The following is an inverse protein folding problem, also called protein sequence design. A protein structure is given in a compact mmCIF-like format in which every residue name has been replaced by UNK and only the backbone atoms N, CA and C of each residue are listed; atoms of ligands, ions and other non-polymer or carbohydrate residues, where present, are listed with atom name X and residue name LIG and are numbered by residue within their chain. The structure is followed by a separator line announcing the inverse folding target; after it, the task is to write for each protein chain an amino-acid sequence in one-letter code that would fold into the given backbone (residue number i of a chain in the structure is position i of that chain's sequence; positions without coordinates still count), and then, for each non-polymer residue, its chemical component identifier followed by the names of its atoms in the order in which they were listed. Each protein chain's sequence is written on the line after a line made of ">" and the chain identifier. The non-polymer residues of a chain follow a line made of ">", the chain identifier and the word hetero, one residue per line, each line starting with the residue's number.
data_IF_746599487073
#
_entry.id   IF_746599487073
#
_cell.length_a   1.000
_cell.length_b   1.000
_cell.length_c   1.000
_cell.angle_alpha   90.00
_cell.angle_beta   90.00
_cell.angle_gamma   90.00
#
_symmetry.space_group_name_H-M   'P 1'
#
loop_
_entity.id
_entity.type
_entity.pdbx_description
1 polymer ?
#
# COMPACT_ATOMS: atom_id res chain seq x y z
N UNK A 1 10.91 1.80 -5.15
CA UNK A 1 11.88 0.83 -5.02
C UNK A 1 11.99 0.62 -6.68
N UNK A 2 12.96 -0.52 -6.62
CA UNK A 2 13.41 -0.86 -7.84
C UNK A 2 14.45 -1.93 -7.66
N UNK A 3 13.93 -3.56 -8.27
CA UNK A 3 14.50 -4.56 -8.63
C UNK A 3 16.42 -4.12 -8.50
N UNK A 4 16.47 -3.16 -9.13
CA UNK A 4 18.12 -2.79 -9.28
C UNK A 4 19.30 -2.75 -8.27
N UNK A 5 18.29 -2.66 -7.08
CA UNK A 5 18.55 -2.35 -5.80
C UNK A 5 18.69 -3.77 -5.22
N UNK A 6 18.35 -4.58 -5.24
CA UNK A 6 18.64 -5.96 -4.53
C UNK A 6 19.77 -6.29 -5.33
N UNK A 7 20.42 -5.95 -6.47
CA UNK A 7 21.69 -5.97 -7.22
C UNK A 7 22.65 -5.33 -5.98
N UNK A 8 22.54 -4.37 -5.62
CA UNK A 8 23.72 -3.56 -4.82
C UNK A 8 23.71 -4.36 -3.72
N UNK A 9 22.28 -4.48 -2.83
CA UNK A 9 22.48 -5.44 -1.98
C UNK A 9 23.56 -6.85 -1.70
N UNK A 10 23.00 -7.18 -2.94
CA UNK A 10 23.80 -8.64 -3.61
C UNK A 10 25.21 -8.65 -3.80
N UNK A 11 25.48 -7.45 -3.77
CA UNK A 11 26.99 -6.93 -4.02
C UNK A 11 28.03 -7.28 -2.96
N UNK A 12 27.57 -7.26 -1.66
CA UNK A 12 27.98 -6.81 -0.06
C UNK A 12 28.05 -8.54 0.25
N UNK A 13 28.44 -9.29 0.88
CA UNK A 13 28.36 -10.32 1.38
C UNK A 13 27.74 -9.99 3.01
N UNK A 14 28.21 -8.76 3.37
CA UNK A 14 27.70 -8.04 4.87
C UNK A 14 25.99 -8.37 5.24
N UNK A 15 25.57 -8.14 4.04
CA UNK A 15 23.94 -8.04 3.87
C UNK A 15 23.10 -8.93 4.10
N UNK A 16 24.18 -10.36 3.42
CA UNK A 16 23.37 -11.49 3.58
C UNK A 16 23.29 -11.91 4.73
N UNK A 17 24.53 -11.47 5.55
CA UNK A 17 24.36 -12.27 7.30
C UNK A 17 23.48 -11.48 8.26
N UNK A 18 23.43 -10.14 7.81
CA UNK A 18 22.39 -9.40 8.39
C UNK A 18 20.72 -9.45 8.31
N UNK A 19 20.66 -10.13 7.18
CA UNK A 19 19.40 -10.36 6.64
C UNK A 19 19.06 -11.88 7.01
N UNK A 20 19.71 -12.69 7.60
CA UNK A 20 19.96 -13.83 8.23
C UNK A 20 19.99 -14.80 7.13
N UNK A 21 20.39 -14.14 5.90
CA UNK A 21 20.52 -15.21 4.78
C UNK A 21 21.63 -15.69 4.31
N UNK A 22 21.76 -17.08 3.69
CA UNK A 22 23.16 -17.66 3.18
C UNK A 22 23.79 -16.73 1.96
N UNK A 23 22.96 -16.02 1.12
CA UNK A 23 23.07 -15.04 0.18
C UNK A 23 22.02 -14.02 -0.09
N UNK A 24 21.88 -13.15 -0.55
CA UNK A 24 20.63 -12.05 -1.33
C UNK A 24 20.84 -13.04 -2.49
N UNK A 25 19.28 -13.20 -3.09
CA UNK A 25 18.60 -14.00 -4.12
C UNK A 25 19.27 -12.84 -5.70
N UNK A 26 19.15 -12.77 -6.53
CA UNK A 26 19.06 -12.09 -7.37
C UNK A 26 18.09 -11.26 -7.79
N UNK A 27 17.81 -10.50 -8.47
CA UNK A 27 16.86 -9.41 -8.71
C UNK A 27 15.50 -10.30 -9.31
N UNK A 28 16.29 -11.28 -10.21
CA UNK A 28 15.12 -11.83 -11.11
C UNK A 28 14.59 -13.08 -10.92
N UNK A 29 15.11 -13.60 -9.86
CA UNK A 29 14.67 -14.92 -9.17
C UNK A 29 13.81 -14.09 -8.11
N UNK A 30 13.82 -13.31 -7.69
CA UNK A 30 12.95 -12.72 -6.48
C UNK A 30 11.72 -11.69 -7.69
N UNK A 31 11.90 -11.25 -8.93
CA UNK A 31 10.79 -10.81 -9.59
C UNK A 31 9.87 -12.16 -10.39
N UNK A 32 10.88 -13.73 -10.02
CA UNK A 32 10.30 -14.76 -10.83
C UNK A 32 9.43 -15.00 -9.40
N UNK A 33 9.82 -15.54 -8.55
CA UNK A 33 9.33 -15.87 -7.05
C UNK A 33 7.82 -14.80 -6.76
N UNK A 34 8.23 -13.52 -6.96
CA UNK A 34 6.79 -12.61 -6.52
C UNK A 34 5.50 -13.30 -7.80
N UNK A 35 5.92 -13.40 -8.58
CA UNK A 35 4.93 -13.53 -10.19
C UNK A 35 4.20 -14.58 -9.81
N UNK A 36 4.81 -15.50 -9.05
CA UNK A 36 3.90 -16.77 -8.97
C UNK A 36 3.21 -16.70 -7.50
N UNK A 37 3.51 -16.06 -6.93
CA UNK A 37 2.00 -15.52 -5.71
C UNK A 37 1.03 -15.26 -6.00
N UNK A 38 0.15 -15.93 -5.56
CA UNK A 38 -1.21 -15.76 -6.07
C UNK A 38 -1.78 -14.10 -5.09
N UNK A 39 -2.47 -13.20 -5.91
CA UNK A 39 -2.54 -12.16 -5.16
C UNK A 39 -3.30 -12.26 -3.42
N UNK A 40 -4.03 -13.38 -3.31
CA UNK A 40 -5.09 -13.28 -2.44
C UNK A 40 -4.03 -13.83 -1.00
N UNK A 41 -3.25 -14.68 -1.78
CA UNK A 41 -2.37 -15.32 -0.59
C UNK A 41 -1.52 -13.93 -0.42
N UNK A 42 -0.94 -13.28 -1.35
CA UNK A 42 -0.01 -12.60 -1.13
C UNK A 42 -0.21 -11.20 -0.28
N UNK A 43 -1.63 -10.57 -0.17
CA UNK A 43 -2.08 -9.47 0.38
C UNK A 43 -2.67 -9.92 2.10
N UNK A 44 -2.64 -11.21 1.85
CA UNK A 44 -3.03 -11.81 3.51
C UNK A 44 -1.93 -11.48 4.00
N UNK A 45 -0.60 -12.37 3.58
CA UNK A 45 0.73 -12.51 4.07
C UNK A 45 1.14 -11.06 4.12
N UNK A 46 0.70 -10.01 3.74
CA UNK A 46 1.48 -8.59 3.86
C UNK A 46 0.58 -8.07 4.83
N UNK A 47 -0.85 -8.35 5.38
CA UNK A 47 -1.53 -8.07 6.21
C UNK A 47 -1.11 -8.14 7.45
N UNK A 48 -1.22 -9.60 7.30
CA UNK A 48 -0.59 -10.61 8.89
C UNK A 48 1.03 -9.66 9.11
N UNK A 49 1.34 -9.54 8.62
CA UNK A 49 2.75 -9.07 8.65
C UNK A 49 2.66 -7.47 9.62
N UNK A 50 1.98 -6.36 8.57
CA UNK A 50 1.93 -5.02 9.06
C UNK A 50 1.07 -5.02 9.81
N UNK A 51 0.07 -6.15 10.25
CA UNK A 51 -0.57 -6.50 11.48
C UNK A 51 -0.06 -6.22 13.08
N UNK A 52 1.21 -7.09 13.14
CA UNK A 52 1.90 -7.54 13.91
C UNK A 52 2.97 -6.52 14.13
N UNK A 53 3.42 -5.75 13.37
CA UNK A 53 4.48 -4.96 13.64
C UNK A 53 3.35 -3.43 13.95
N UNK A 54 2.39 -3.30 13.52
CA UNK A 54 1.52 -1.70 14.14
C UNK A 54 0.70 -1.79 15.44
N UNK A 55 -0.03 -3.28 15.61
CA UNK A 55 -0.98 -3.37 16.77
C UNK A 55 -0.05 -2.70 17.89
N UNK A 56 0.67 -3.18 18.50
CA UNK A 56 1.20 -2.44 19.78
C UNK A 56 0.83 -1.33 19.75
N UNK A 57 1.51 -0.33 18.72
CA UNK A 57 1.45 0.78 18.60
C UNK A 57 -0.15 1.74 18.47
N UNK A 58 -1.32 0.86 18.50
CA UNK A 58 -2.58 1.46 18.38
C UNK A 58 -3.30 1.31 20.17
N UNK A 59 -2.45 1.34 21.14
CA UNK A 59 -2.62 1.06 22.38
C UNK A 59 -3.34 2.71 22.89
N UNK A 60 -2.56 3.22 22.49
CA UNK A 60 -2.95 5.41 22.94
C UNK A 60 -4.01 5.78 21.59
N UNK A 61 -5.06 6.50 22.24
CA UNK A 61 -5.77 6.91 20.83
C UNK A 61 -4.61 8.15 19.58
N UNK A 62 -5.08 7.58 18.34
CA UNK A 62 -4.12 7.87 17.25
C UNK A 62 -5.23 8.20 16.34
N UNK A 63 -4.61 8.92 14.99
CA UNK A 63 -5.26 9.77 13.98
C UNK A 63 -5.18 8.88 12.93
N UNK A 64 -5.91 8.20 12.24
CA UNK A 64 -6.02 8.00 10.52
C UNK A 64 -6.16 8.49 9.57
N UNK A 65 -4.81 9.18 9.29
CA UNK A 65 -4.94 9.87 7.73
C UNK A 65 -5.05 8.97 6.78
N UNK A 66 -5.84 9.41 5.84
CA UNK A 66 -6.73 8.42 4.33
C UNK A 66 -6.05 9.92 3.06
N UNK A 67 -5.63 8.88 2.31
CA UNK A 67 -5.41 9.85 0.94
C UNK A 67 -4.99 9.02 0.01
N UNK A 68 -4.96 9.77 -1.22
CA UNK A 68 -5.37 9.13 -2.24
C UNK A 68 -3.90 9.63 -3.52
N UNK A 69 -3.13 8.86 -3.75
CA UNK A 69 -1.95 9.06 -5.31
C UNK A 69 -2.40 8.35 -6.47
N UNK A 70 -2.29 9.42 -7.43
CA UNK A 70 -2.80 8.84 -8.88
C UNK A 70 -1.12 8.40 -9.02
N UNK A 71 -0.98 7.35 -9.71
CA UNK A 71 0.51 6.96 -9.89
C UNK A 71 0.79 7.00 -11.48
N UNK A 72 0.77 7.64 -12.15
CA UNK A 72 0.90 7.60 -13.57
C UNK A 72 2.06 6.26 -14.25
N UNK A 73 1.39 5.30 -15.33
CA UNK A 73 2.51 4.23 -15.53
C UNK A 73 2.54 3.91 -16.76
N UNK A 74 3.67 3.76 -17.08
CA UNK A 74 4.75 3.57 -18.20
C UNK A 74 4.91 2.55 -18.94
N UNK A 75 4.20 1.55 -18.55
CA UNK A 75 3.83 0.19 -19.16
C UNK A 75 2.60 -0.15 -19.37
N UNK A 76 2.38 -1.85 -19.30
CA UNK A 76 1.29 -2.73 -19.03
C UNK A 76 0.83 -3.38 -18.78
N UNK A 77 0.59 -2.69 -17.35
CA UNK A 77 0.44 -2.94 -15.74
C UNK A 77 -0.94 -3.43 -15.62
N UNK A 78 -1.35 -5.20 -15.31
CA UNK A 78 -2.98 -4.72 -15.28
C UNK A 78 -3.35 -4.13 -14.47
N UNK A 79 -5.36 -3.80 -15.05
CA UNK A 79 -5.32 -3.12 -14.21
C UNK A 79 -5.66 -1.44 -14.50
N UNK A 80 -4.04 -1.16 -15.46
CA UNK A 80 -4.01 0.24 -15.61
C UNK A 80 -5.17 0.96 -16.75
N UNK A 81 -5.74 2.01 -16.39
CA UNK A 81 -6.45 2.66 -17.17
C UNK A 81 -6.62 3.79 -16.47
N UNK A 82 -7.21 4.80 -18.17
CA UNK A 82 -7.01 6.46 -18.18
C UNK A 82 -8.09 6.69 -17.23
N UNK A 83 -7.65 7.39 -16.34
CA UNK A 83 -8.52 8.15 -15.27
C UNK A 83 -8.30 9.76 -14.74
N UNK A 84 -8.41 10.45 -14.33
CA UNK A 84 -8.19 11.61 -13.94
C UNK A 84 -7.00 11.92 -13.36
N UNK A 85 -5.77 12.41 -13.67
CA UNK A 85 -4.44 12.86 -13.64
C UNK A 85 -4.32 14.19 -14.27
N UNK A 86 -4.32 14.87 -13.53
CA UNK A 86 -4.42 16.39 -14.25
C UNK A 86 -2.83 17.14 -14.52
N UNK A 87 -1.92 15.84 -14.05
CA UNK A 87 -0.42 16.07 -14.51
C UNK A 87 0.07 15.65 -15.94
N UNK A 88 -0.23 14.34 -16.33
CA UNK A 88 -0.63 13.63 -17.19
C UNK A 88 -1.94 13.02 -18.15
N UNK A 89 -2.56 13.87 -18.37
CA UNK A 89 -3.95 13.48 -18.91
C UNK A 89 -4.01 12.52 -19.94
N UNK A 90 -4.83 11.72 -20.43
CA UNK A 90 -4.98 10.81 -21.14
C UNK A 90 -3.36 9.70 -20.49
N UNK A 91 -3.37 9.86 -19.91
CA UNK A 91 -2.24 8.19 -19.22
C UNK A 91 -2.91 7.30 -18.59
N UNK A 92 -2.51 6.11 -19.14
CA UNK A 92 -3.07 5.23 -17.92
C UNK A 92 -2.55 5.40 -16.37
N UNK A 93 -3.26 4.91 -15.56
CA UNK A 93 -2.54 5.21 -13.85
C UNK A 93 -3.44 3.82 -12.88
N UNK A 94 -2.53 4.23 -11.82
CA UNK A 94 -3.15 3.10 -11.05
C UNK A 94 -3.66 4.68 -9.91
N UNK A 95 -4.37 3.93 -8.84
CA UNK A 95 -5.14 5.39 -7.80
C UNK A 95 -4.62 4.31 -6.51
N UNK A 96 -3.66 4.45 -5.72
CA UNK A 96 -3.42 4.45 -4.21
C UNK A 96 -4.57 4.60 -3.32
N UNK A 97 -5.22 4.19 -2.53
CA UNK A 97 -5.94 4.55 -1.24
C UNK A 97 -4.71 3.96 -0.27
N UNK A 98 -4.24 5.03 -0.22
CA UNK A 98 -3.35 4.91 1.49
C UNK A 98 -4.23 5.33 2.79
N UNK A 99 -3.88 4.92 4.09
CA UNK A 99 -4.10 4.38 5.23
C UNK A 99 -2.72 4.44 6.28
N UNK A 100 -3.14 5.58 6.88
CA UNK A 100 -1.66 5.49 8.14
C UNK A 100 -2.14 6.57 9.23
N UNK A 101 -1.05 5.52 10.28
CA UNK A 101 -1.45 6.83 11.50
C UNK A 101 -0.87 7.88 11.12
N UNK A 102 -1.18 9.21 11.70
CA UNK A 102 -0.58 10.22 11.35
C UNK A 102 0.41 10.83 11.76
N UNK A 103 0.84 10.48 13.47
CA UNK A 103 1.41 10.80 14.12
C UNK A 103 3.09 10.28 13.84
N UNK A 104 2.72 8.40 13.69
CA UNK A 104 3.94 8.49 12.96
C UNK A 104 4.18 7.73 11.91
N UNK A 105 3.79 8.45 10.81
CA UNK A 105 3.26 8.42 9.63
C UNK A 105 4.07 6.98 9.19
N UNK A 106 3.40 5.80 9.92
CA UNK A 106 3.39 4.62 9.57
C UNK A 106 2.43 4.32 8.41
N UNK A 107 2.45 3.57 7.14
CA UNK A 107 1.45 3.04 6.32
C UNK A 107 0.38 1.56 7.74
N UNK A 108 -0.67 1.44 7.45
CA UNK A 108 -1.53 0.61 7.48
C UNK A 108 -1.94 -0.42 6.55
N UNK A 109 -2.15 -0.01 5.75
CA UNK A 109 -2.50 -0.41 4.51
C UNK A 109 -2.32 0.55 3.09
N UNK A 110 -2.23 -0.04 1.99
CA UNK A 110 -2.21 0.60 0.41
C UNK A 110 -2.95 -0.55 -0.28
N UNK A 111 -4.16 0.43 -0.91
CA UNK A 111 -4.96 -0.83 -1.86
C UNK A 111 -4.34 -0.09 -2.96
N UNK A 112 -3.64 -0.83 -4.11
CA UNK A 112 -4.05 -0.63 -5.30
C UNK A 112 -4.96 -0.66 -6.54
N UNK A 113 -6.08 0.59 -7.16
CA UNK A 113 -7.28 0.38 -8.00
C UNK A 113 -7.00 0.97 -9.07
N UNK A 114 -8.12 0.48 -10.18
CA UNK A 114 -7.66 1.17 -10.77
C UNK A 114 -7.72 2.51 -11.46
N UNK A 115 -7.20 3.24 -12.08
CA UNK A 115 -6.64 4.87 -12.01
C UNK A 115 -7.97 5.67 -12.59
N UNK A 116 -9.23 5.32 -12.58
CA UNK A 116 -10.28 5.62 -12.74
C UNK A 116 -11.15 5.28 -11.27
N UNK A 117 -10.99 4.97 -10.21
CA UNK A 117 -11.31 4.30 -8.99
C UNK A 117 -10.87 5.58 -7.97
N UNK A 118 -12.29 6.73 -7.85
CA UNK A 118 -11.66 7.85 -6.97
C UNK A 118 -12.16 7.49 -5.93
N UNK A 119 -11.40 7.87 -4.74
CA UNK A 119 -11.37 7.63 -3.18
C UNK A 119 -12.91 8.22 -2.87
N UNK A 120 -13.13 8.83 -2.85
CA UNK A 120 -14.93 9.59 -3.06
C UNK A 120 -16.09 8.23 -3.10
N UNK A 121 -16.00 7.15 -4.12
CA UNK A 121 -16.53 6.41 -4.66
C UNK A 121 -16.33 4.97 -4.38
N UNK A 122 -14.93 4.95 -3.81
CA UNK A 122 -14.21 3.36 -4.32
C UNK A 122 -13.45 3.29 -2.84
N UNK A 123 -13.09 3.98 -1.81
CA UNK A 123 -12.59 3.58 -0.74
C UNK A 123 -13.34 2.88 0.35
N UNK A 124 -14.46 3.33 0.30
CA UNK A 124 -15.14 3.03 1.93
C UNK A 124 -14.98 1.23 2.00
N UNK A 125 -15.46 0.77 1.21
CA UNK A 125 -15.25 -0.94 1.45
C UNK A 125 -13.93 -0.95 1.89
N UNK A 126 -12.32 -1.03 1.34
CA UNK A 126 -11.03 -1.04 2.22
C UNK A 126 -11.25 -0.02 3.35
N UNK A 127 -11.59 1.07 3.52
CA UNK A 127 -11.50 1.54 5.01
C UNK A 127 -12.53 1.00 5.96
N UNK A 128 -13.84 0.10 5.82
CA UNK A 128 -14.41 -0.46 6.44
C UNK A 128 -13.81 -2.05 6.79
N UNK A 129 -13.14 -2.70 5.79
CA UNK A 129 -12.62 -3.63 5.88
C UNK A 129 -11.29 -3.52 7.05
N UNK A 130 -10.32 -2.48 6.72
CA UNK A 130 -9.36 -2.22 7.60
C UNK A 130 -9.98 -1.86 8.84
N UNK A 131 -10.99 -1.10 9.26
CA UNK A 131 -11.45 -1.10 10.55
C UNK A 131 -12.22 -1.95 11.23
N UNK A 132 -12.52 -2.98 10.40
CA UNK A 132 -13.53 -4.70 10.78
C UNK A 132 -11.91 -5.10 11.69
N UNK A 133 -10.73 -5.36 10.80
CA UNK A 133 -10.04 -5.99 10.95
C UNK A 133 -9.24 -5.82 12.29
N UNK A 134 -9.48 -4.17 12.19
CA UNK A 134 -8.49 -3.65 13.70
C UNK A 134 -9.61 -4.13 14.71
N UNK A 135 -10.80 -4.21 14.44
CA UNK A 135 -11.75 -4.00 15.47
C UNK A 135 -11.58 -2.81 16.20
N UNK A 136 -13.05 -2.76 17.35
CA UNK A 136 -13.68 -1.56 17.72
C UNK A 136 -13.03 -0.76 18.57
N UNK A 137 -11.79 -1.84 19.55
CA UNK A 137 -10.92 -1.54 20.57
C UNK A 137 -9.98 -0.74 20.37
N UNK A 138 -9.68 -0.81 18.60
CA UNK A 138 -8.44 -0.46 18.14
C UNK A 138 -8.71 1.03 16.88
N UNK A 139 -10.11 1.19 16.99
CA UNK A 139 -10.24 2.27 16.42
C UNK A 139 -9.43 3.55 16.38
N UNK A 140 -9.28 4.30 15.07
CA UNK A 140 -8.69 5.73 15.69
C UNK A 140 -9.64 6.68 16.05
N UNK A 141 -9.67 7.71 16.96
CA UNK A 141 -10.13 8.44 17.64
C UNK A 141 -10.61 9.71 16.31
N UNK A 142 -9.60 9.67 15.26
CA UNK A 142 -9.90 10.67 14.60
C UNK A 142 -9.43 10.51 12.73
N UNK A 143 -10.47 9.79 12.24
CA UNK A 143 -10.28 9.73 10.43
C UNK A 143 -10.09 11.37 9.91
N UNK A 144 -8.88 11.14 9.37
CA UNK A 144 -9.04 12.34 8.23
C UNK A 144 -8.58 12.29 6.82
N UNK A 145 -8.96 13.04 6.01
CA UNK A 145 -8.87 12.96 4.57
C UNK A 145 -8.74 14.20 3.91
N UNK A 146 -8.11 14.49 2.73
CA UNK A 146 -8.54 15.79 1.69
C UNK A 146 -10.64 15.62 1.06
N UNK A 147 -10.70 16.53 0.61
CA UNK A 147 -11.52 16.62 0.12
C UNK A 147 -12.24 15.77 -0.73
N UNK A 148 -11.34 14.85 -1.76
CA UNK A 148 -11.75 13.55 -2.34
C UNK A 148 -12.46 12.71 -1.62
N UNK A 149 -12.19 12.59 -0.47
CA UNK A 149 -12.30 11.31 0.89
C UNK A 149 -13.97 11.83 1.17
N UNK A 150 -14.30 13.32 1.35
CA UNK A 150 -15.99 13.97 1.68
C UNK A 150 -16.96 13.58 0.59
N UNK A 151 -18.12 12.84 1.11
CA UNK A 151 -19.17 12.51 0.42
C UNK A 151 -19.68 13.98 -0.41
N UNK A 152 -19.69 13.57 -1.91
CA UNK A 152 -20.50 15.17 -2.30
C UNK A 152 -21.88 14.91 -1.87
N UNK A 153 -22.71 16.17 -1.34
CA UNK A 153 -23.25 16.22 -0.59
C UNK A 153 -24.60 16.40 -2.35
N UNK A 154 -25.19 15.38 -2.33
CA UNK A 154 -26.14 15.35 -3.43
C UNK A 154 -27.42 16.56 -3.33
#
# INVERSE_FOLDING_TARGET
>A
QRYAHITALRGDAVNAALLGMHRVMSEDSVRRALARIDEAAGVEWLQRHLDYTFRPLLGEPWILDVDTTVKPLYGRQEGAVVGYNPHKPGRPSHTYHTYAIAELRLMLEVEVQAGNQHASKHSAPGLWALLARLGRAAWPRLLRGDCDWAPRRI
#
